data_IF_667777229212
#
_entry.id   IF_667777229212
#
_cell.length_a   1.000
_cell.length_b   1.000
_cell.length_c   1.000
_cell.angle_alpha   90.00
_cell.angle_beta   90.00
_cell.angle_gamma   90.00
#
_symmetry.space_group_name_H-M   'P 1'
#
loop_
_entity.id
_entity.type
_entity.pdbx_description
1 polymer ?
#
# COMPACT_ATOMS: atom_id res chain seq x y z
N UNK A 1 -4.08 -27.03 -20.88
CA UNK A 1 -3.51 -26.23 -20.34
C UNK A 1 -4.11 -27.25 -18.79
N UNK A 2 -2.80 -27.10 -17.92
CA UNK A 2 -2.97 -28.32 -16.82
C UNK A 2 -4.24 -27.22 -15.76
N UNK A 3 -5.03 -27.84 -15.22
CA UNK A 3 -5.67 -26.92 -14.29
C UNK A 3 -5.50 -26.22 -13.14
N UNK A 4 -4.55 -26.49 -12.41
CA UNK A 4 -3.56 -26.36 -11.53
C UNK A 4 -2.44 -24.59 -11.84
N UNK A 5 -2.19 -25.13 -12.82
CA UNK A 5 -1.33 -23.92 -14.20
C UNK A 5 -2.29 -22.31 -14.09
N UNK A 6 -3.51 -22.98 -14.64
CA UNK A 6 -3.83 -21.83 -14.86
C UNK A 6 -4.63 -20.79 -13.73
N UNK A 7 -4.90 -21.89 -12.64
CA UNK A 7 -5.28 -21.19 -11.15
C UNK A 7 -3.81 -20.75 -10.74
N UNK A 8 -2.30 -21.07 -10.94
CA UNK A 8 -1.40 -20.61 -10.63
C UNK A 8 -0.87 -19.26 -10.88
N UNK A 9 -1.23 -19.11 -11.91
CA UNK A 9 -1.15 -17.99 -12.75
C UNK A 9 -2.38 -17.04 -12.47
N UNK A 10 -3.50 -17.54 -12.49
CA UNK A 10 -3.86 -16.19 -11.96
C UNK A 10 -3.63 -15.48 -10.28
N UNK A 11 -3.64 -16.51 -9.77
CA UNK A 11 -2.51 -16.00 -8.30
C UNK A 11 -1.43 -15.16 -8.47
N UNK A 12 -1.03 -15.25 -9.61
CA UNK A 12 0.37 -14.26 -9.91
C UNK A 12 0.20 -13.25 -10.26
N UNK A 13 -0.99 -13.39 -11.23
CA UNK A 13 -1.31 -12.07 -11.45
C UNK A 13 -2.04 -11.05 -10.59
N UNK A 14 -3.13 -11.88 -9.83
CA UNK A 14 -3.86 -10.92 -8.34
C UNK A 14 -2.81 -10.87 -7.26
N UNK A 15 -1.53 -11.21 -7.19
CA UNK A 15 -0.80 -10.64 -5.79
C UNK A 15 1.05 -9.81 -7.07
N UNK A 16 0.60 -9.81 -8.32
CA UNK A 16 1.44 -8.43 -8.95
C UNK A 16 0.50 -7.29 -8.40
N UNK A 17 -1.12 -7.40 -8.63
CA UNK A 17 -2.30 -6.03 -8.99
C UNK A 17 -1.87 -5.56 -7.28
N UNK A 18 -2.29 -6.48 -6.28
CA UNK A 18 -1.99 -5.99 -4.86
C UNK A 18 -0.59 -5.59 -4.14
N UNK A 19 0.55 -6.17 -4.85
CA UNK A 19 1.59 -5.47 -4.76
C UNK A 19 2.21 -3.77 -5.24
N UNK A 20 0.97 -3.79 -6.50
CA UNK A 20 1.34 -2.49 -6.82
C UNK A 20 0.59 -1.94 -6.36
N UNK A 21 -0.50 -1.85 -5.98
CA UNK A 21 -1.54 -0.84 -4.91
C UNK A 21 -0.94 -0.87 -4.19
N UNK A 22 -0.33 -1.68 -3.11
CA UNK A 22 0.79 -0.86 -2.09
C UNK A 22 2.17 -0.10 -2.18
N UNK A 23 2.68 -0.37 -3.14
CA UNK A 23 3.77 0.61 -3.77
C UNK A 23 3.22 2.18 -4.09
N UNK A 24 1.95 1.95 -4.84
CA UNK A 24 1.35 2.84 -4.95
C UNK A 24 0.86 3.92 -3.59
N UNK A 25 0.30 3.00 -2.60
CA UNK A 25 -0.08 4.13 -1.46
C UNK A 25 1.32 4.28 -0.48
N UNK A 26 2.63 3.65 -0.72
CA UNK A 26 3.76 4.18 -0.20
C UNK A 26 4.29 5.22 -0.68
N UNK A 27 3.88 5.13 -1.84
CA UNK A 27 4.45 6.42 -2.45
C UNK A 27 3.41 7.83 -2.81
N UNK A 28 2.47 7.68 -2.85
CA UNK A 28 1.57 8.83 -2.45
C UNK A 28 1.18 8.75 -1.12
N UNK A 29 1.69 8.28 0.40
CA UNK A 29 1.86 8.81 1.65
C UNK A 29 1.62 10.26 1.75
N UNK A 30 2.61 10.99 1.02
CA UNK A 30 2.89 12.32 1.13
C UNK A 30 2.14 13.16 1.04
N UNK A 31 1.16 12.62 -0.25
CA UNK A 31 0.49 13.45 -1.27
C UNK A 31 -0.93 13.43 -0.24
N UNK A 32 -1.08 12.09 0.59
CA UNK A 32 -2.77 12.09 1.39
C UNK A 32 -1.71 12.89 2.73
N UNK A 33 -0.93 12.71 3.37
CA UNK A 33 -0.72 13.70 4.37
C UNK A 33 -1.58 15.09 3.79
N UNK A 34 -0.78 15.67 3.50
CA UNK A 34 -0.54 16.74 2.57
C UNK A 34 -2.04 17.20 2.73
N UNK A 35 -3.04 16.69 2.07
CA UNK A 35 -4.82 16.28 1.77
C UNK A 35 -4.80 16.52 2.93
N UNK A 36 -5.21 15.56 4.12
CA UNK A 36 -5.35 15.43 5.11
C UNK A 36 -4.70 16.64 6.35
N UNK A 37 -3.68 17.00 6.23
CA UNK A 37 -3.44 18.30 7.23
C UNK A 37 -4.21 19.75 6.54
N UNK A 38 -4.15 19.76 5.27
CA UNK A 38 -4.87 20.99 5.03
C UNK A 38 -6.26 20.74 5.14
N UNK A 39 -6.97 19.83 5.49
CA UNK A 39 -8.65 19.31 6.01
C UNK A 39 -8.79 19.74 7.46
N UNK A 40 -7.47 19.43 8.61
CA UNK A 40 -7.44 19.58 9.59
C UNK A 40 -6.96 20.88 9.75
N UNK A 41 -6.86 21.86 9.03
CA UNK A 41 -6.43 23.43 9.29
C UNK A 41 -7.62 23.50 8.79
N UNK A 42 -8.42 23.33 8.09
CA UNK A 42 -9.90 23.92 7.45
C UNK A 42 -11.12 23.79 8.64
N UNK A 43 -10.65 22.67 9.19
CA UNK A 43 -11.89 22.17 10.55
C UNK A 43 -11.37 22.52 11.83
N UNK A 44 -10.34 23.02 12.20
CA UNK A 44 -9.65 24.40 12.93
C UNK A 44 -9.79 25.56 13.03
N UNK A 45 -11.15 26.06 12.17
CA UNK A 45 -11.48 27.49 11.41
C UNK A 45 -10.25 27.95 10.84
N UNK A 46 -9.27 27.36 10.45
CA UNK A 46 -8.30 28.18 9.83
C UNK A 46 -6.60 28.40 10.45
N UNK A 47 -6.70 28.08 11.59
CA UNK A 47 -5.70 28.18 12.41
C UNK A 47 -5.49 27.25 13.50
N UNK A 48 -4.19 26.23 13.05
CA UNK A 48 -3.46 25.39 13.83
C UNK A 48 -1.81 25.26 14.71
N UNK A 49 -1.43 25.35 15.54
CA UNK A 49 -0.76 25.47 16.53
C UNK A 49 0.54 24.14 15.70
N UNK A 50 1.45 24.75 14.74
CA UNK A 50 2.38 24.00 14.29
C UNK A 50 2.64 23.06 14.44
N UNK A 51 3.22 22.64 15.96
CA UNK A 51 3.43 21.96 16.66
C UNK A 51 2.91 20.39 16.60
N UNK A 52 0.90 20.83 16.90
CA UNK A 52 -0.39 19.99 16.27
C UNK A 52 -0.08 19.64 15.33
N UNK A 53 -0.22 20.34 14.20
CA UNK A 53 0.22 20.34 12.92
C UNK A 53 0.59 18.84 12.02
N UNK A 54 1.86 19.40 12.70
CA UNK A 54 3.60 18.56 12.40
C UNK A 54 2.70 16.78 12.69
N UNK A 55 2.88 16.86 14.42
CA UNK A 55 2.43 15.57 14.82
C UNK A 55 1.24 14.93 14.24
N UNK A 56 -0.17 15.49 13.76
CA UNK A 56 -1.16 14.99 12.81
C UNK A 56 -0.20 14.56 11.37
N UNK A 57 0.03 15.20 10.78
CA UNK A 57 0.73 15.34 9.70
C UNK A 57 2.18 13.88 9.53
N UNK A 58 2.41 13.82 10.21
CA UNK A 58 3.46 12.87 10.48
C UNK A 58 3.10 11.22 10.99
N UNK A 59 1.92 11.52 11.67
CA UNK A 59 0.98 10.55 12.23
C UNK A 59 0.66 9.59 11.11
N UNK A 60 -0.05 10.50 9.98
CA UNK A 60 -0.73 10.14 8.93
C UNK A 60 0.00 9.58 7.76
N UNK A 61 0.79 10.17 7.60
CA UNK A 61 1.82 9.74 7.00
C UNK A 61 2.73 8.42 6.78
N UNK A 62 3.06 8.29 8.23
CA UNK A 62 3.43 6.87 9.06
C UNK A 62 2.29 5.73 8.89
N UNK A 63 0.98 6.13 8.94
CA UNK A 63 -0.32 5.02 9.06
C UNK A 63 -0.48 4.31 7.73
N UNK A 64 0.03 5.60 6.76
CA UNK A 64 -0.37 5.09 5.38
C UNK A 64 0.96 4.67 4.50
N UNK A 65 2.05 5.21 5.03
CA UNK A 65 3.09 4.03 4.67
C UNK A 65 3.30 2.46 5.00
N UNK A 66 3.04 2.54 6.34
CA UNK A 66 3.02 1.07 7.13
C UNK A 66 2.04 0.38 6.61
N UNK A 67 0.66 0.72 6.72
CA UNK A 67 -0.19 -0.09 5.48
C UNK A 67 0.25 -0.57 4.50
N UNK A 68 0.74 0.73 3.61
CA UNK A 68 1.31 0.51 2.15
C UNK A 68 2.69 -0.78 2.30
N UNK A 69 3.35 -0.85 2.97
CA UNK A 69 4.41 -1.44 3.35
C UNK A 69 4.09 -3.17 3.30
N UNK A 70 2.58 -3.25 4.59
CA UNK A 70 2.14 -4.13 4.79
C UNK A 70 1.67 -5.11 3.50
N UNK A 71 0.87 -4.22 3.13
CA UNK A 71 0.06 -4.97 1.54
C UNK A 71 1.30 -4.91 0.36
N UNK A 72 1.97 -4.19 0.65
CA UNK A 72 3.41 -4.71 -0.73
C UNK A 72 3.96 -6.12 -0.03
N UNK A 73 4.31 -6.17 1.03
CA UNK A 73 4.76 -7.33 1.33
C UNK A 73 3.70 -8.47 1.42
N UNK A 74 2.57 -8.42 1.50
CA UNK A 74 1.40 -9.53 1.34
C UNK A 74 1.68 -9.89 -0.26
N UNK A 75 1.56 -8.99 -0.94
CA UNK A 75 1.82 -8.84 -2.88
C UNK A 75 2.75 -9.34 -3.08
N UNK A 76 3.98 -9.15 -2.41
CA UNK A 76 5.36 -9.80 -2.78
C UNK A 76 5.65 -11.25 -1.79
N UNK A 77 4.90 -11.55 -1.13
CA UNK A 77 5.01 -12.83 -0.70
C UNK A 77 4.43 -14.25 -1.56
N UNK A 78 3.06 -13.53 -2.12
CA UNK A 78 2.07 -13.93 -3.06
C UNK A 78 2.98 -14.32 -4.14
N UNK A 79 3.62 -13.28 -4.49
CA UNK A 79 4.52 -13.22 -6.15
C UNK A 79 5.20 -14.53 -5.96
N UNK A 80 6.01 -14.65 -5.06
CA UNK A 80 7.32 -15.62 -4.28
C UNK A 80 6.35 -16.86 -4.34
N UNK A 81 5.51 -17.13 -3.61
CA UNK A 81 5.23 -18.23 -3.58
C UNK A 81 3.84 -18.56 -4.81
N UNK A 82 3.38 -17.97 -5.59
CA UNK A 82 3.05 -18.62 -7.20
C UNK A 82 3.95 -18.73 -8.26
N UNK A 83 5.16 -18.20 -7.80
CA UNK A 83 6.08 -18.10 -8.58
C UNK A 83 6.81 -19.60 -8.40
N UNK A 84 7.15 -19.88 -7.13
CA UNK A 84 8.04 -20.91 -6.93
C UNK A 84 6.70 -22.87 -7.52
N UNK A 85 5.41 -21.87 -7.34
CA UNK A 85 4.34 -23.56 -7.73
C UNK A 85 4.25 -23.37 -9.10
N UNK A 86 4.34 -22.31 -9.89
CA UNK A 86 4.15 -22.00 -11.37
C UNK A 86 5.60 -22.90 -11.62
N UNK A 87 6.89 -22.84 -11.31
CA UNK A 87 8.11 -23.34 -11.73
C UNK A 87 8.24 -24.61 -11.69
N UNK A 88 7.46 -25.43 -10.14
CA UNK A 88 7.37 -26.45 -10.08
C UNK A 88 6.57 -27.25 -10.73
N UNK A 89 5.66 -26.43 -11.01
CA UNK A 89 4.46 -27.31 -12.47
C UNK A 89 5.29 -27.40 -14.06
N UNK A 90 6.61 -26.76 -14.57
CA UNK A 90 7.36 -26.52 -15.46
C UNK A 90 8.23 -28.13 -15.71
#
# INVERSE_FOLDING_TARGET
>A
MNKKRIISIGVLILAIVVFIIGLNMIFSSVNVGQIEGAEAIRRHGGSMSTDKYLIILESAIENHRTSGIIVSLIGGLGILLSGVGVYKEF
#
